data_IF_008146001500
#
_entry.id   IF_008146001500
#
_cell.length_a   1.000
_cell.length_b   1.000
_cell.length_c   1.000
_cell.angle_alpha   90.00
_cell.angle_beta   90.00
_cell.angle_gamma   90.00
#
_symmetry.space_group_name_H-M   'P 1'
#
loop_
_entity.id
_entity.type
_entity.pdbx_description
1 polymer ?
#
# COMPACT_ATOMS: atom_id res chain seq x y z
N UNK A 1 -24.46 75.24 -23.72
CA UNK A 1 -25.66 76.08 -24.17
C UNK A 1 -26.76 74.63 -24.95
N UNK A 2 -27.16 73.74 -24.11
CA UNK A 2 -28.56 72.86 -24.29
C UNK A 2 -27.85 71.68 -24.83
N UNK A 3 -28.06 70.55 -23.77
CA UNK A 3 -29.03 70.03 -23.04
C UNK A 3 -30.28 69.12 -23.89
N UNK A 4 -30.24 68.15 -23.58
CA UNK A 4 -31.33 66.91 -23.71
C UNK A 4 -31.00 65.68 -23.34
N UNK A 5 -31.13 64.62 -22.75
CA UNK A 5 -31.74 64.30 -21.75
C UNK A 5 -32.57 62.87 -22.36
N UNK A 6 -32.71 61.95 -21.94
CA UNK A 6 -32.70 61.13 -20.88
C UNK A 6 -32.53 59.54 -20.98
N UNK A 7 -32.55 58.87 -19.71
CA UNK A 7 -33.21 57.59 -18.80
C UNK A 7 -32.52 56.28 -19.79
N UNK A 8 -31.94 55.17 -19.42
CA UNK A 8 -32.57 54.02 -18.46
C UNK A 8 -31.96 53.24 -17.81
N UNK A 9 -32.21 52.60 -16.80
CA UNK A 9 -31.50 51.52 -16.41
C UNK A 9 -30.75 50.29 -16.94
N UNK A 10 -30.16 49.87 -16.42
CA UNK A 10 -29.52 48.26 -16.18
C UNK A 10 -28.86 48.26 -14.97
N UNK A 11 -29.53 47.00 -13.78
CA UNK A 11 -29.38 46.40 -12.79
C UNK A 11 -27.78 45.15 -13.42
N UNK A 12 -27.01 45.68 -13.64
CA UNK A 12 -25.61 44.21 -13.43
C UNK A 12 -25.54 43.72 -12.29
N UNK A 13 -25.94 42.52 -11.91
CA UNK A 13 -25.61 41.45 -11.35
C UNK A 13 -23.70 41.39 -11.39
N UNK A 14 -23.28 41.62 -10.37
CA UNK A 14 -22.10 41.20 -10.01
C UNK A 14 -21.52 39.46 -9.73
N UNK A 15 -22.01 39.06 -10.85
CA UNK A 15 -21.72 37.20 -10.71
C UNK A 15 -19.82 37.51 -10.69
N UNK A 16 -19.43 37.09 -9.23
CA UNK A 16 -17.69 36.84 -9.47
C UNK A 16 -17.60 35.61 -10.12
N UNK A 17 -16.49 36.67 -11.31
CA UNK A 17 -15.80 35.17 -12.15
C UNK A 17 -15.19 34.32 -11.49
N UNK A 18 -15.75 33.56 -10.59
CA UNK A 18 -14.43 32.27 -10.45
C UNK A 18 -12.87 32.15 -11.51
N UNK A 19 -12.25 32.36 -10.58
CA UNK A 19 -10.81 32.53 -11.70
C UNK A 19 -10.20 31.27 -11.26
N UNK A 20 -10.76 30.02 -10.76
CA UNK A 20 -10.07 28.65 -10.09
C UNK A 20 -9.99 27.40 -10.69
N UNK A 21 -10.93 27.31 -12.12
CA UNK A 21 -11.76 26.11 -12.40
C UNK A 21 -10.80 25.91 -13.84
N UNK A 22 -9.46 26.31 -14.01
CA UNK A 22 -8.71 25.71 -15.18
C UNK A 22 -7.32 25.14 -14.82
N UNK A 23 -8.06 23.63 -15.03
CA UNK A 23 -7.00 22.86 -14.91
C UNK A 23 -6.99 21.38 -14.15
N UNK A 24 -8.99 21.24 -14.06
CA UNK A 24 -8.96 19.80 -13.36
C UNK A 24 -8.89 18.49 -14.02
N UNK A 25 -8.69 17.29 -14.44
CA UNK A 25 -8.70 16.54 -14.94
C UNK A 25 -9.33 15.83 -14.22
N UNK A 26 -10.43 15.06 -14.28
CA UNK A 26 -10.91 13.57 -13.43
C UNK A 26 -10.70 12.24 -14.36
N UNK A 27 -10.09 11.42 -13.50
CA UNK A 27 -9.65 10.15 -13.78
C UNK A 27 -10.91 9.24 -13.34
N UNK A 28 -10.73 8.04 -14.00
CA UNK A 28 -11.87 7.09 -13.47
C UNK A 28 -10.98 5.72 -13.54
N UNK A 29 -10.99 5.36 -12.71
CA UNK A 29 -10.28 3.57 -12.29
C UNK A 29 -10.92 2.73 -11.56
N UNK A 30 -11.59 1.53 -12.42
CA UNK A 30 -12.68 0.93 -11.58
C UNK A 30 -13.47 1.49 -10.54
N UNK A 31 -14.14 1.75 -9.04
CA UNK A 31 -15.00 2.03 -8.50
C UNK A 31 -14.94 3.38 -8.37
N UNK A 32 -13.25 4.12 -8.18
CA UNK A 32 -13.14 5.38 -7.93
C UNK A 32 -12.91 6.59 -9.24
N UNK A 33 -12.98 7.45 -8.59
CA UNK A 33 -12.87 8.71 -9.55
C UNK A 33 -11.92 9.82 -8.69
N UNK A 34 -10.64 10.02 -9.00
CA UNK A 34 -9.79 11.24 -8.95
C UNK A 34 -9.94 12.23 -9.49
N UNK A 35 -9.27 13.59 -8.80
CA UNK A 35 -9.12 14.69 -9.41
C UNK A 35 -8.06 14.70 -9.15
N UNK A 36 -7.10 15.05 -10.65
CA UNK A 36 -5.99 14.89 -11.26
C UNK A 36 -5.69 16.74 -11.23
N UNK A 37 -4.44 17.15 -10.73
CA UNK A 37 -4.21 18.79 -11.08
C UNK A 37 -2.89 18.43 -12.53
N UNK A 38 -3.13 18.17 -13.90
CA UNK A 38 -2.93 18.09 -15.07
C UNK A 38 -1.05 18.58 -14.44
N UNK A 39 -0.53 19.00 -13.47
CA UNK A 39 0.69 19.14 -13.33
C UNK A 39 1.56 18.86 -12.00
N UNK A 40 0.81 18.12 -10.81
CA UNK A 40 1.63 18.27 -9.73
C UNK A 40 1.37 16.58 -9.08
N UNK A 41 0.46 15.92 -9.87
CA UNK A 41 0.32 14.77 -9.37
C UNK A 41 0.18 13.78 -10.05
N UNK A 42 0.99 12.74 -10.11
CA UNK A 42 1.08 11.40 -10.96
C UNK A 42 0.24 10.93 -11.08
N UNK A 43 -0.21 9.81 -12.50
CA UNK A 43 -0.98 9.25 -12.57
C UNK A 43 -0.44 8.37 -14.12
N UNK A 44 -0.36 6.80 -13.45
CA UNK A 44 -0.15 6.18 -14.87
C UNK A 44 -1.16 5.27 -15.28
N UNK A 45 -2.06 5.31 -16.20
CA UNK A 45 -2.58 4.19 -17.01
C UNK A 45 -2.63 2.96 -17.01
N UNK A 46 -0.87 2.77 -17.49
CA UNK A 46 -0.48 1.48 -17.64
C UNK A 46 -0.31 0.20 -15.82
N UNK A 47 -0.68 0.82 -15.51
CA UNK A 47 -0.08 0.82 -13.53
C UNK A 47 -1.73 -0.08 -13.17
N UNK A 48 -3.16 0.29 -14.24
CA UNK A 48 -3.82 -0.47 -13.92
C UNK A 48 -4.32 -1.67 -13.24
N UNK A 49 -3.60 -2.68 -14.26
CA UNK A 49 -3.59 -3.76 -14.15
C UNK A 49 -2.35 -4.09 -12.68
N UNK A 50 -1.40 -3.73 -12.14
CA UNK A 50 -0.93 -3.33 -10.79
C UNK A 50 -2.18 -3.39 -9.85
N UNK A 51 -2.84 -2.18 -9.67
CA UNK A 51 -3.98 -1.88 -9.02
C UNK A 51 -5.07 -3.07 -8.79
N UNK A 52 -5.17 -3.25 -9.87
CA UNK A 52 -6.56 -4.85 -10.05
C UNK A 52 -6.01 -5.84 -9.50
N UNK A 53 -4.66 -6.22 -9.87
CA UNK A 53 -4.03 -7.33 -9.02
C UNK A 53 -3.93 -7.18 -7.61
N UNK A 54 -3.32 -6.38 -6.84
CA UNK A 54 -3.29 -5.98 -5.84
C UNK A 54 -4.59 -5.94 -4.73
N UNK A 55 -5.66 -5.20 -5.62
CA UNK A 55 -7.37 -5.94 -5.03
C UNK A 55 -7.49 -7.09 -5.25
N UNK A 56 -7.54 -7.83 -6.37
CA UNK A 56 -8.06 -9.10 -6.07
C UNK A 56 -7.15 -9.88 -4.75
N UNK A 57 -6.10 -9.62 -5.25
CA UNK A 57 -4.99 -10.36 -3.59
C UNK A 57 -5.36 -9.76 -2.24
N UNK A 58 -5.83 -8.73 -2.16
CA UNK A 58 -6.26 -8.32 -0.92
C UNK A 58 -7.33 -8.73 -0.48
N UNK A 59 -8.54 -9.20 -1.90
CA UNK A 59 -9.90 -9.72 -1.19
C UNK A 59 -9.92 -11.37 -0.91
N UNK A 60 -8.92 -12.20 -1.27
CA UNK A 60 -8.37 -13.01 -0.59
C UNK A 60 -7.50 -13.05 0.14
N UNK A 61 -7.10 -12.30 0.70
CA UNK A 61 -6.53 -12.08 2.10
C UNK A 61 -7.36 -11.79 3.52
N UNK A 62 -8.06 -10.97 3.02
CA UNK A 62 -8.83 -10.37 3.86
C UNK A 62 -9.99 -11.62 4.01
N UNK A 63 -10.57 -12.27 3.25
CA UNK A 63 -11.77 -13.64 3.31
C UNK A 63 -10.40 -14.56 3.73
N UNK A 64 -9.09 -14.92 3.95
CA UNK A 64 -8.22 -15.71 4.72
C UNK A 64 -8.20 -15.86 6.41
N UNK A 65 -8.23 -14.56 5.96
CA UNK A 65 -7.74 -13.44 7.78
C UNK A 65 -9.76 -13.83 8.32
N UNK A 66 -10.26 -13.47 7.87
CA UNK A 66 -11.91 -13.59 8.65
C UNK A 66 -11.83 -15.11 8.51
N UNK A 67 -11.79 -16.15 7.92
CA UNK A 67 -12.08 -18.00 7.97
C UNK A 67 -11.07 -18.18 9.01
N UNK A 68 -9.62 -17.37 9.42
CA UNK A 68 -9.20 -18.01 10.20
C UNK A 68 -9.47 -17.79 11.45
N UNK A 69 -9.82 -16.64 11.63
CA UNK A 69 -11.15 -15.80 12.76
C UNK A 69 -11.93 -16.49 13.55
N UNK A 70 -12.81 -17.13 12.43
CA UNK A 70 -13.81 -17.80 12.62
C UNK A 70 -13.83 -19.40 12.83
N UNK A 71 -12.88 -19.68 12.63
CA UNK A 71 -12.43 -21.29 12.89
C UNK A 71 -11.54 -21.04 14.45
N UNK A 72 -10.31 -19.69 14.92
CA UNK A 72 -10.33 -20.10 16.40
C UNK A 72 -11.59 -19.56 17.15
N UNK A 73 -12.40 -19.15 16.98
CA UNK A 73 -13.52 -18.34 17.80
C UNK A 73 -14.56 -19.73 17.69
N UNK A 74 -14.53 -20.67 16.71
CA UNK A 74 -15.06 -21.78 17.14
C UNK A 74 -14.45 -22.77 17.80
N UNK A 75 -12.70 -23.22 17.77
CA UNK A 75 -12.28 -24.12 18.31
C UNK A 75 -12.49 -23.48 20.05
N UNK A 76 -12.15 -22.07 20.20
CA UNK A 76 -12.13 -21.91 22.01
C UNK A 76 -13.82 -22.17 22.35
N UNK A 77 -15.14 -22.16 21.73
CA UNK A 77 -16.46 -22.39 22.31
C UNK A 77 -16.15 -23.68 22.45
N UNK A 78 -15.31 -24.87 21.83
CA UNK A 78 -15.31 -26.21 22.27
C UNK A 78 -15.18 -26.78 23.43
N UNK A 79 -14.12 -25.70 23.98
CA UNK A 79 -13.18 -26.16 25.57
C UNK A 79 -14.40 -25.77 26.67
N UNK A 80 -14.91 -26.95 27.37
CA UNK A 80 -15.66 -26.80 28.68
C UNK A 80 -14.46 -26.34 29.08
N UNK A 81 -15.34 -25.05 29.95
CA UNK A 81 -14.76 -24.77 30.98
C UNK A 81 -14.79 -25.80 32.68
N UNK A 82 -14.22 -26.10 33.00
CA UNK A 82 -14.07 -26.74 34.26
C UNK A 82 -14.18 -25.93 35.59
N UNK A 83 -15.27 -25.91 36.36
CA UNK A 83 -15.76 -25.21 37.35
C UNK A 83 -14.72 -24.69 38.22
N UNK A 84 -14.22 -23.41 38.08
CA UNK A 84 -13.17 -22.28 39.05
C UNK A 84 -13.98 -21.18 39.09
N UNK A 85 -14.30 -21.11 41.11
CA UNK A 85 -15.18 -20.17 41.30
C UNK A 85 -14.55 -18.47 41.11
N UNK A 86 -15.81 -17.84 40.61
CA UNK A 86 -15.90 -16.42 39.74
C UNK A 86 -15.14 -15.36 41.01
N UNK A 87 -13.56 -14.64 40.73
CA UNK A 87 -13.41 -13.46 40.57
C UNK A 87 -13.78 -12.54 40.02
N UNK A 88 -14.70 -11.43 40.26
CA UNK A 88 -15.62 -10.30 40.02
C UNK A 88 -14.16 -9.25 39.01
N UNK A 89 -13.92 -9.59 37.62
CA UNK A 89 -13.46 -8.51 36.85
C UNK A 89 -14.66 -7.89 36.12
N UNK A 90 -14.80 -6.48 36.01
CA UNK A 90 -15.94 -6.08 35.41
C UNK A 90 -15.68 -6.32 33.96
N UNK A 91 -16.73 -5.74 33.23
CA UNK A 91 -17.56 -6.05 31.59
C UNK A 91 -15.91 -5.33 30.78
N UNK A 92 -15.25 -5.99 30.45
CA UNK A 92 -14.56 -6.35 29.42
C UNK A 92 -15.63 -5.97 27.90
N UNK A 93 -15.32 -4.71 27.44
CA UNK A 93 -15.87 -3.94 26.45
C UNK A 93 -15.09 -4.38 25.50
N UNK A 94 -15.23 -5.32 24.92
CA UNK A 94 -14.69 -5.87 23.57
C UNK A 94 -15.77 -5.23 22.33
N UNK A 95 -15.48 -3.78 22.11
CA UNK A 95 -15.65 -3.27 21.01
C UNK A 95 -15.61 -4.30 19.76
N UNK A 96 -16.97 -4.65 18.86
CA UNK A 96 -16.91 -5.28 17.80
C UNK A 96 -16.67 -4.60 16.92
N UNK A 97 -15.88 -3.79 16.61
CA UNK A 97 -14.66 -3.07 16.07
C UNK A 97 -14.03 -3.14 15.21
N UNK A 98 -12.90 -4.13 15.22
CA UNK A 98 -11.95 -4.96 15.38
C UNK A 98 -11.65 -5.66 14.27
N UNK A 99 -12.61 -6.26 13.65
CA UNK A 99 -12.38 -7.28 12.57
C UNK A 99 -12.06 -7.15 11.32
N UNK A 100 -11.16 -6.18 10.97
CA UNK A 100 -10.88 -5.61 9.76
C UNK A 100 -9.63 -5.80 9.28
N UNK A 101 -8.91 -5.52 8.04
CA UNK A 101 -7.81 -5.60 7.57
C UNK A 101 -7.40 -3.89 8.15
N UNK A 102 -5.86 -3.36 8.12
CA UNK A 102 -5.28 -2.41 8.09
C UNK A 102 -4.12 -2.57 7.17
N UNK A 103 -4.18 -1.05 6.79
CA UNK A 103 -3.52 -1.21 5.42
C UNK A 103 -2.46 -0.26 5.38
N UNK A 104 -1.04 0.38 5.24
CA UNK A 104 -0.18 1.06 4.96
C UNK A 104 0.25 1.01 3.54
N UNK A 105 -0.35 2.58 2.48
CA UNK A 105 0.18 2.63 1.31
C UNK A 105 1.31 3.26 1.46
N UNK A 106 2.56 2.94 1.27
CA UNK A 106 3.35 4.00 1.50
C UNK A 106 3.87 5.29 0.71
N UNK A 107 3.71 5.16 -0.76
CA UNK A 107 3.90 6.14 -1.84
C UNK A 107 2.69 6.48 -2.62
N UNK A 108 1.80 7.47 -1.94
CA UNK A 108 0.20 7.27 -2.70
C UNK A 108 -0.22 7.97 -3.40
N UNK A 109 0.79 8.98 -3.78
CA UNK A 109 0.56 10.08 -4.95
C UNK A 109 -0.83 10.68 -5.25
N UNK A 110 -1.48 10.33 -5.71
CA UNK A 110 -2.82 10.79 -6.00
C UNK A 110 -4.01 10.20 -4.90
N UNK A 111 -3.58 9.46 -4.09
CA UNK A 111 -4.28 8.65 -3.31
C UNK A 111 -5.00 7.22 -3.72
N UNK A 112 -5.20 7.07 -5.11
CA UNK A 112 -6.36 6.34 -6.46
C UNK A 112 -5.87 5.04 -5.62
N UNK A 113 -5.02 4.45 -5.11
CA UNK A 113 -5.31 2.96 -4.78
C UNK A 113 -5.64 2.52 -3.43
N UNK A 114 -5.15 3.61 -2.62
CA UNK A 114 -6.11 3.54 -1.44
C UNK A 114 -7.27 3.58 -1.20
N UNK A 115 -7.83 4.63 -2.07
CA UNK A 115 -9.20 4.79 -2.15
C UNK A 115 -9.96 3.31 -2.92
N UNK A 116 -9.07 2.74 -4.23
CA UNK A 116 -9.83 2.07 -4.45
C UNK A 116 -9.59 0.82 -3.54
N UNK A 117 -8.82 0.68 -2.51
CA UNK A 117 -8.78 -0.48 -1.18
C UNK A 117 -10.38 -0.57 -0.86
N UNK A 118 -10.31 1.01 -0.28
CA UNK A 118 -11.43 1.36 0.16
C UNK A 118 -12.91 0.65 -0.01
N UNK A 119 -13.00 0.94 -1.60
CA UNK A 119 -14.20 1.22 -2.10
C UNK A 119 -14.15 -0.93 -3.47
N UNK A 120 -13.43 -1.19 -3.00
CA UNK A 120 -13.22 -2.77 -3.45
C UNK A 120 -13.13 -3.90 -2.60
N UNK A 121 -12.31 -3.71 -1.77
CA UNK A 121 -12.03 -4.75 -0.68
C UNK A 121 -12.86 -4.63 0.44
N UNK A 122 -13.77 -5.86 1.35
CA UNK A 122 -14.44 -5.85 1.43
C UNK A 122 -13.21 -6.21 3.07
N UNK A 123 -13.76 -5.86 4.31
CA UNK A 123 -13.64 -5.76 5.36
C UNK A 123 -12.21 -4.97 5.83
N UNK A 124 -11.88 -3.72 5.00
CA UNK A 124 -11.11 -2.99 5.27
C UNK A 124 -11.30 -1.99 6.39
N UNK A 125 -10.95 -1.76 7.59
CA UNK A 125 -10.83 -1.32 8.77
C UNK A 125 -9.87 0.52 8.89
N UNK A 126 -8.72 0.13 8.36
CA UNK A 126 -8.19 1.68 8.45
C UNK A 126 -7.06 1.39 7.23
N UNK A 127 -6.97 2.74 6.57
CA UNK A 127 -5.78 2.65 5.30
C UNK A 127 -5.26 3.78 5.76
N UNK A 128 -4.11 3.44 5.38
CA UNK A 128 -3.01 5.21 5.73
C UNK A 128 -2.38 5.27 4.51
N UNK A 129 -2.86 6.45 3.58
CA UNK A 129 -2.50 6.66 2.42
C UNK A 129 -1.06 7.37 3.04
N UNK A 130 0.21 7.37 2.83
CA UNK A 130 1.05 8.21 2.95
C UNK A 130 1.97 8.61 1.71
N UNK A 131 2.37 10.09 1.91
CA UNK A 131 3.58 10.62 0.62
C UNK A 131 4.14 11.21 1.58
N UNK A 132 5.34 11.72 0.42
CA UNK A 132 6.44 12.71 1.14
C UNK A 132 5.71 13.98 0.29
N UNK A 133 4.94 13.76 -0.26
CA UNK A 133 5.22 15.44 -0.92
C UNK A 133 3.85 16.02 -0.45
N UNK A 134 4.28 17.28 0.02
CA UNK A 134 2.45 17.89 0.33
C UNK A 134 1.55 18.23 -0.70
N UNK A 135 1.90 18.42 -1.44
CA UNK A 135 0.78 18.52 -3.23
C UNK A 135 -0.08 17.06 -2.90
N UNK A 136 0.74 15.64 -2.93
CA UNK A 136 0.30 14.79 -3.16
C UNK A 136 -0.61 14.30 -1.59
N UNK A 137 -0.49 15.17 -0.57
CA UNK A 137 -1.06 14.53 0.75
C UNK A 137 -2.42 15.39 0.67
N UNK A 138 -2.43 17.06 -0.21
CA UNK A 138 -3.79 17.71 -0.51
C UNK A 138 -4.13 17.31 -1.36
N UNK A 139 -3.79 16.21 -2.85
CA UNK A 139 -4.63 15.82 -3.35
C UNK A 139 -5.22 14.31 -2.95
N UNK A 140 -4.54 13.81 -2.31
CA UNK A 140 -5.17 12.39 -1.08
C UNK A 140 -6.18 13.10 -0.37
N UNK A 141 -6.11 13.51 0.09
CA UNK A 141 -7.00 14.24 1.22
C UNK A 141 -8.96 14.95 0.05
N UNK A 142 -8.40 15.63 -0.40
CA UNK A 142 -9.40 16.29 -1.47
C UNK A 142 -9.84 14.80 -2.63
N UNK A 143 -9.48 14.01 -2.82
CA UNK A 143 -9.71 12.65 -3.58
C UNK A 143 -10.98 11.47 -2.07
N UNK A 144 -10.30 11.51 -1.27
CA UNK A 144 -10.65 10.87 -0.10
C UNK A 144 -12.11 11.33 0.01
N UNK A 145 -12.30 12.53 0.08
CA UNK A 145 -13.58 13.60 0.86
C UNK A 145 -14.37 13.62 -1.08
N UNK A 146 -13.90 13.73 -1.83
CA UNK A 146 -14.36 13.37 -3.60
C UNK A 146 -15.42 11.74 -3.35
N UNK A 147 -14.48 10.71 -3.18
CA UNK A 147 -15.16 9.44 -3.15
C UNK A 147 -15.66 8.94 -1.92
N UNK A 148 -15.80 9.96 -0.74
CA UNK A 148 -16.79 9.71 0.65
C UNK A 148 -15.94 8.82 1.44
N UNK A 149 -14.56 8.38 1.71
CA UNK A 149 -14.09 7.12 2.00
C UNK A 149 -13.34 7.64 3.43
N UNK A 150 -13.51 9.20 3.85
CA UNK A 150 -12.57 9.67 5.36
C UNK A 150 -12.94 8.64 6.48
N UNK A 151 -13.84 7.89 6.39
CA UNK A 151 -14.15 6.58 7.14
C UNK A 151 -13.02 5.84 7.66
N UNK A 152 -12.72 4.96 6.29
CA UNK A 152 -11.38 3.85 5.81
C UNK A 152 -10.29 4.84 5.72
N UNK A 153 -9.68 5.74 5.05
CA UNK A 153 -9.20 6.10 4.27
C UNK A 153 -8.52 7.46 5.35
N UNK A 154 -7.27 7.14 5.79
CA UNK A 154 -6.53 8.82 6.16
C UNK A 154 -5.06 9.12 5.39
N UNK A 155 -4.91 10.07 5.03
CA UNK A 155 -3.78 10.80 4.41
C UNK A 155 -2.85 11.20 5.66
N UNK A 156 -1.59 11.20 4.59
CA UNK A 156 -0.15 10.97 5.86
C UNK A 156 0.84 12.17 5.16
N UNK A 157 1.36 12.89 5.81
CA UNK A 157 2.44 13.46 4.99
C UNK A 157 3.87 13.59 5.95
N UNK A 158 4.62 12.05 5.43
CA UNK A 158 5.75 11.58 6.07
C UNK A 158 6.75 10.90 5.17
N UNK A 159 8.18 10.92 5.67
CA UNK A 159 8.71 9.48 4.74
C UNK A 159 8.17 8.41 5.27
N UNK A 160 8.19 7.63 4.27
CA UNK A 160 7.36 5.95 4.42
C UNK A 160 8.12 5.60 5.38
N UNK A 161 9.49 5.42 4.81
CA UNK A 161 10.47 4.75 6.28
C UNK A 161 10.23 5.10 7.57
N UNK A 162 9.89 6.38 7.72
CA UNK A 162 10.37 6.72 8.95
C UNK A 162 8.75 6.76 9.62
N UNK A 163 7.84 6.96 8.99
CA UNK A 163 6.36 6.57 9.11
C UNK A 163 6.04 5.15 9.52
N UNK A 164 6.47 4.06 8.92
CA UNK A 164 6.94 2.37 9.32
C UNK A 164 7.35 2.86 10.87
N UNK A 165 8.72 2.94 10.77
CA UNK A 165 9.26 2.53 11.88
C UNK A 165 8.49 3.10 13.20
N UNK A 166 8.22 4.50 13.05
CA UNK A 166 7.33 5.32 14.09
C UNK A 166 6.42 4.08 14.72
N UNK A 167 5.35 4.12 13.69
CA UNK A 167 4.18 3.14 13.91
C UNK A 167 4.69 1.69 14.51
N UNK A 168 6.00 0.91 13.93
CA UNK A 168 6.27 -0.21 14.93
C UNK A 168 6.58 0.09 16.10
N UNK A 169 7.33 1.45 16.74
CA UNK A 169 7.68 2.01 17.56
C UNK A 169 7.14 2.11 18.32
N UNK A 170 5.56 2.61 18.33
CA UNK A 170 3.85 2.79 18.93
C UNK A 170 3.25 1.28 19.14
N UNK A 171 3.88 0.44 18.69
CA UNK A 171 3.32 -0.99 18.22
C UNK A 171 2.21 -1.03 17.80
N UNK A 172 1.70 -0.46 16.45
CA UNK A 172 0.70 -0.35 15.29
C UNK A 172 1.41 -0.81 14.66
N UNK A 173 0.85 -2.15 14.32
CA UNK A 173 1.63 -3.04 13.12
C UNK A 173 0.13 -3.08 12.53
N UNK A 174 0.98 -2.97 10.74
CA UNK A 174 -0.61 -3.51 9.09
C UNK A 174 -0.38 -5.03 9.43
N UNK A 175 -1.85 -4.97 8.70
CA UNK A 175 -2.00 -6.91 8.17
C UNK A 175 -1.38 -6.56 6.92
N UNK A 176 -1.26 -5.30 6.36
CA UNK A 176 -0.90 -5.08 5.01
C UNK A 176 -0.21 -4.04 4.90
N UNK A 177 1.26 -3.76 4.26
CA UNK A 177 2.07 -2.89 3.21
C UNK A 177 2.15 -2.86 1.86
N UNK A 178 2.36 -1.65 1.39
CA UNK A 178 2.16 -1.98 -0.05
C UNK A 178 3.11 -0.21 -0.53
N UNK A 179 4.26 -1.20 -0.87
CA UNK A 179 5.53 -0.99 -1.53
C UNK A 179 5.34 -0.42 -3.13
N UNK A 180 5.10 1.23 -3.63
CA UNK A 180 5.13 1.20 -5.11
C UNK A 180 5.77 2.00 -5.31
N UNK A 181 7.13 2.47 -5.37
CA UNK A 181 8.02 3.46 -5.80
C UNK A 181 8.48 3.68 -6.79
N UNK A 182 8.64 4.62 -7.84
CA UNK A 182 9.29 4.87 -8.16
C UNK A 182 11.18 3.80 -8.70
N UNK A 183 11.64 2.93 -9.43
CA UNK A 183 12.23 2.50 -9.61
C UNK A 183 12.66 1.05 -7.88
N UNK A 184 13.63 1.22 -7.44
CA UNK A 184 13.73 0.56 -6.89
C UNK A 184 13.11 0.37 -5.17
N UNK A 185 12.48 -0.48 -4.61
CA UNK A 185 11.96 -0.59 -3.37
C UNK A 185 12.85 -0.64 -1.62
N UNK A 186 14.10 -0.86 -2.10
CA UNK A 186 14.79 -1.32 -1.20
C UNK A 186 15.12 -0.29 0.23
N UNK A 187 15.44 0.66 -0.16
CA UNK A 187 15.46 1.84 1.27
C UNK A 187 13.99 1.83 2.02
N UNK A 188 13.17 0.83 1.82
CA UNK A 188 11.76 0.98 2.92
C UNK A 188 11.53 -0.26 3.20
N UNK A 189 12.44 -1.45 2.80
CA UNK A 189 12.07 -2.92 3.09
C UNK A 189 12.42 -3.00 4.55
N UNK A 190 13.52 -2.42 4.91
CA UNK A 190 14.07 -2.75 6.56
C UNK A 190 12.78 -2.38 7.43
N UNK A 191 11.66 -1.00 7.02
CA UNK A 191 10.96 -0.28 8.16
C UNK A 191 9.58 -1.27 7.94
N UNK A 192 9.56 -1.68 6.26
CA UNK A 192 8.33 -2.13 5.83
C UNK A 192 8.00 -3.92 6.19
N UNK A 193 9.40 -4.51 6.48
CA UNK A 193 9.54 -5.91 7.10
C UNK A 193 9.08 -5.69 8.49
N UNK A 194 9.36 -4.84 9.49
CA UNK A 194 9.02 -4.62 10.84
C UNK A 194 7.65 -4.67 11.44
N UNK A 195 7.11 -3.32 10.24
CA UNK A 195 5.61 -2.83 10.63
C UNK A 195 4.61 -3.78 10.43
N UNK A 196 4.88 -4.89 9.36
CA UNK A 196 3.73 -5.69 8.95
C UNK A 196 3.71 -6.86 10.11
N UNK A 197 2.47 -7.01 10.24
CA UNK A 197 1.98 -8.04 11.46
C UNK A 197 2.58 -9.67 11.07
N UNK A 198 2.67 -10.32 11.72
CA UNK A 198 2.79 -11.66 12.22
C UNK A 198 1.92 -12.38 11.14
N UNK A 199 2.23 -13.37 9.87
CA UNK A 199 1.19 -13.61 9.15
C UNK A 199 0.51 -12.81 8.21
N UNK A 200 0.89 -11.55 8.24
CA UNK A 200 0.93 -10.02 6.92
C UNK A 200 1.24 -10.44 6.11
N UNK A 201 0.69 -9.47 4.84
CA UNK A 201 0.84 -9.07 3.70
C UNK A 201 1.70 -8.00 3.35
N UNK A 202 3.04 -8.27 2.69
CA UNK A 202 3.66 -7.16 1.76
C UNK A 202 3.59 -7.56 0.45
N UNK A 203 3.68 -6.14 -0.29
CA UNK A 203 3.46 -5.67 -1.59
C UNK A 203 4.22 -5.35 -1.72
N UNK A 204 5.26 -5.60 -3.36
CA UNK A 204 6.04 -5.14 -3.61
C UNK A 204 6.13 -5.10 -5.28
N UNK A 205 6.30 -3.37 -5.68
CA UNK A 205 6.87 -3.45 -6.90
C UNK A 205 8.27 -2.97 -7.22
N UNK A 206 8.62 -3.42 -8.28
CA UNK A 206 10.14 -2.86 -8.59
C UNK A 206 9.73 -2.38 -9.93
N UNK A 207 9.90 -1.15 -10.01
CA UNK A 207 9.74 -0.26 -11.75
C UNK A 207 11.25 -0.28 -12.39
N UNK A 208 12.46 -0.45 -11.80
CA UNK A 208 13.76 -0.15 -12.61
C UNK A 208 14.00 -1.95 -13.08
N UNK A 209 13.05 -2.72 -13.98
CA UNK A 209 13.90 -3.10 -14.99
C UNK A 209 14.74 -3.62 -15.64
N UNK A 210 15.10 -2.38 -16.11
CA UNK A 210 16.73 -2.06 -16.82
C UNK A 210 17.61 -2.50 -16.03
N UNK A 211 17.35 -2.34 -14.70
CA UNK A 211 18.42 -2.66 -13.76
C UNK A 211 18.62 -4.36 -13.34
N UNK A 212 17.44 -5.10 -13.07
CA UNK A 212 16.90 -5.97 -12.47
C UNK A 212 17.06 -6.89 -13.75
N UNK A 213 16.88 -6.88 -14.98
CA UNK A 213 17.33 -7.60 -16.64
C UNK A 213 18.57 -7.53 -17.10
N UNK A 214 19.93 -7.23 -16.20
CA UNK A 214 21.11 -7.48 -16.69
C UNK A 214 21.68 -6.14 -17.29
N UNK A 215 20.98 -5.05 -17.50
CA UNK A 215 22.03 -3.73 -18.04
C UNK A 215 22.79 -3.11 -17.80
N UNK A 216 22.80 -3.13 -16.02
CA UNK A 216 23.57 -2.03 -15.10
C UNK A 216 24.26 -3.22 -13.95
N UNK A 217 24.80 -4.46 -14.07
CA UNK A 217 24.67 -5.37 -12.91
C UNK A 217 25.42 -4.87 -11.43
N UNK A 218 26.06 -3.79 -11.72
CA UNK A 218 26.98 -2.73 -10.48
C UNK A 218 25.62 -2.01 -9.90
N UNK A 219 25.04 -1.65 -10.71
CA UNK A 219 23.46 -0.95 -9.94
C UNK A 219 22.57 -1.72 -9.38
N UNK A 220 22.61 -3.19 -9.98
CA UNK A 220 22.10 -4.37 -9.32
C UNK A 220 22.42 -4.91 -8.07
N UNK A 221 23.53 -4.74 -8.15
CA UNK A 221 24.46 -5.00 -7.34
C UNK A 221 24.14 -4.29 -5.63
N UNK A 222 24.45 -2.43 -5.97
CA UNK A 222 23.94 -1.98 -5.40
C UNK A 222 22.84 -1.62 -4.46
N UNK A 223 21.84 -2.22 -5.48
CA UNK A 223 20.45 -1.69 -5.20
C UNK A 223 19.39 -2.69 -4.38
N UNK A 224 20.21 -3.96 -5.09
CA UNK A 224 19.12 -5.43 -4.11
C UNK A 224 20.46 -6.60 -3.61
N UNK A 225 21.42 -6.16 -3.88
CA UNK A 225 22.73 -6.29 -3.20
C UNK A 225 23.21 -8.24 -3.97
N UNK A 226 22.74 -8.15 -5.25
CA UNK A 226 23.12 -9.17 -6.31
C UNK A 226 22.99 -8.63 -7.62
N UNK A 227 23.78 -9.35 -8.40
CA UNK A 227 24.38 -9.55 -9.75
C UNK A 227 23.23 -9.68 -11.20
N UNK A 228 22.45 -8.79 -11.35
CA UNK A 228 21.93 -9.19 -12.81
C UNK A 228 22.38 -9.62 -13.97
N UNK A 229 22.22 -11.04 -14.54
CA UNK A 229 22.52 -10.97 -15.80
C UNK A 229 21.67 -10.92 -16.80
N UNK A 230 21.94 -10.26 -18.03
CA UNK A 230 21.54 -10.27 -19.52
C UNK A 230 21.05 -11.60 -19.98
N UNK A 231 19.95 -12.49 -19.71
CA UNK A 231 19.38 -13.81 -20.32
C UNK A 231 18.31 -13.48 -20.79
N UNK A 232 17.77 -14.72 -21.75
CA UNK A 232 16.50 -14.67 -21.97
C UNK A 232 15.76 -14.96 -20.72
N UNK A 233 16.04 -15.53 -19.57
CA UNK A 233 14.98 -15.47 -18.45
C UNK A 233 15.40 -14.47 -17.38
N UNK A 234 15.63 -13.34 -18.04
CA UNK A 234 16.18 -12.04 -17.50
C UNK A 234 14.75 -11.62 -16.40
N UNK A 235 13.47 -11.52 -16.68
CA UNK A 235 12.41 -11.26 -16.44
C UNK A 235 12.22 -12.71 -14.76
N UNK A 236 12.40 -13.55 -15.28
CA UNK A 236 12.47 -14.92 -13.67
C UNK A 236 13.57 -14.65 -13.13
N UNK A 237 14.88 -14.25 -13.53
CA UNK A 237 16.02 -13.74 -12.65
C UNK A 237 15.72 -12.59 -11.77
N UNK A 238 15.03 -11.41 -12.31
CA UNK A 238 14.54 -10.33 -11.61
C UNK A 238 13.90 -10.75 -10.69
N UNK A 239 12.87 -11.33 -10.49
CA UNK A 239 12.07 -12.23 -9.51
C UNK A 239 12.65 -12.62 -8.45
N UNK A 240 13.59 -13.36 -8.70
CA UNK A 240 14.21 -14.63 -7.85
C UNK A 240 15.45 -13.30 -7.18
N UNK A 241 16.12 -12.36 -7.66
CA UNK A 241 16.66 -11.19 -7.28
C UNK A 241 15.95 -10.57 -6.32
N UNK A 242 15.11 -9.65 -6.56
CA UNK A 242 13.50 -9.19 -5.60
C UNK A 242 13.57 -9.71 -4.43
N UNK A 243 13.45 -11.03 -4.96
CA UNK A 243 12.44 -12.16 -3.38
C UNK A 243 13.44 -12.18 -2.60
N UNK A 244 15.34 -12.15 -3.07
CA UNK A 244 15.98 -12.51 -2.52
C UNK A 244 16.47 -10.88 -1.51
N UNK A 245 16.10 -10.08 -2.39
CA UNK A 245 16.49 -9.22 -1.74
C UNK A 245 15.38 -8.35 -0.29
N UNK A 246 14.36 -9.09 -0.34
CA UNK A 246 13.22 -8.86 0.47
C UNK A 246 13.62 -9.74 1.53
N UNK A 247 13.68 -11.21 1.13
CA UNK A 247 14.22 -12.01 2.21
C UNK A 247 15.27 -12.03 3.07
N UNK A 248 16.07 -11.48 2.28
CA UNK A 248 17.42 -10.43 3.43
C UNK A 248 16.63 -9.47 4.41
N UNK A 249 16.68 -8.58 3.95
CA UNK A 249 15.66 -7.73 4.75
C UNK A 249 15.05 -8.00 6.29
N UNK A 250 14.10 -9.11 5.62
CA UNK A 250 13.24 -9.72 6.50
C UNK A 250 14.24 -10.46 8.09
N UNK A 251 15.35 -11.18 6.71
CA UNK A 251 15.90 -12.70 7.88
C UNK A 251 17.05 -11.23 9.10
N UNK A 252 17.63 -10.39 8.61
CA UNK A 252 18.12 -9.40 9.57
C UNK A 252 17.64 -9.27 11.09
N UNK A 253 16.09 -9.37 11.08
CA UNK A 253 14.91 -9.07 12.17
C UNK A 253 14.70 -10.23 12.44
N UNK A 254 14.77 -11.25 12.45
CA UNK A 254 14.61 -13.22 12.72
C UNK A 254 12.85 -13.38 11.71
N UNK A 255 12.94 -12.34 10.65
CA UNK A 255 11.50 -12.75 10.10
C UNK A 255 11.88 -13.51 8.66
N UNK A 256 11.22 -14.32 8.13
CA UNK A 256 11.19 -14.88 6.51
C UNK A 256 9.92 -14.46 6.16
N UNK A 257 10.13 -14.69 5.13
CA UNK A 257 9.16 -14.52 3.82
C UNK A 257 8.63 -15.56 3.00
N UNK A 258 7.12 -15.79 2.80
CA UNK A 258 6.27 -16.68 2.15
C UNK A 258 5.91 -16.30 1.00
N UNK A 259 6.66 -16.57 -0.23
CA UNK A 259 5.96 -15.90 -1.33
C UNK A 259 4.87 -16.61 -2.45
N UNK A 260 3.81 -15.79 -2.53
CA UNK A 260 2.38 -16.06 -2.52
C UNK A 260 2.03 -15.67 -4.29
N UNK A 261 2.42 -14.94 -4.85
CA UNK A 261 2.42 -15.02 -6.10
C UNK A 261 3.56 -13.51 -6.32
N UNK A 262 4.39 -14.06 -8.08
CA UNK A 262 5.31 -13.27 -7.98
C UNK A 262 5.14 -12.66 -9.52
N UNK A 263 5.27 -11.57 -10.54
CA UNK A 263 4.85 -11.81 -11.61
C UNK A 263 5.33 -10.62 -12.11
N UNK A 264 6.39 -10.54 -13.53
CA UNK A 264 6.74 -9.69 -14.19
C UNK A 264 5.72 -9.25 -15.05
N UNK A 265 5.18 -7.83 -15.31
CA UNK A 265 4.54 -7.45 -16.18
C UNK A 265 4.67 -6.26 -16.54
N UNK A 266 5.31 -6.43 -18.41
CA UNK A 266 5.57 -5.18 -19.16
C UNK A 266 6.93 -4.56 -18.63
N UNK A 267 7.08 -3.12 -17.86
CA UNK A 267 8.03 -2.62 -17.42
C UNK A 267 8.24 -3.01 -15.70
N UNK A 268 7.66 -3.59 -15.21
CA UNK A 268 7.44 -3.91 -13.76
C UNK A 268 7.40 -5.31 -13.40
N UNK A 269 8.09 -5.76 -12.30
CA UNK A 269 7.53 -6.74 -11.03
C UNK A 269 6.87 -6.85 -10.12
N UNK A 270 6.13 -7.51 -9.99
CA UNK A 270 5.12 -7.05 -8.44
C UNK A 270 5.51 -8.80 -7.54
N UNK A 271 5.89 -8.46 -6.55
CA UNK A 271 6.01 -9.69 -5.40
C UNK A 271 4.57 -9.33 -4.14
N UNK A 272 3.96 -10.55 -3.96
CA UNK A 272 3.55 -10.73 -2.86
C UNK A 272 3.61 -11.54 -1.66
N UNK A 273 4.26 -11.27 -0.64
CA UNK A 273 4.64 -12.20 0.09
C UNK A 273 3.67 -11.88 1.33
N UNK A 274 3.64 -13.29 2.35
CA UNK A 274 3.61 -13.00 4.22
C UNK A 274 4.98 -13.15 4.57
N UNK A 275 5.08 -12.62 5.50
CA UNK A 275 5.97 -12.22 5.94
C UNK A 275 5.77 -12.74 7.91
N UNK A 276 6.50 -13.56 8.29
CA UNK A 276 6.30 -14.54 9.40
C UNK A 276 7.48 -14.14 10.25
N UNK A 277 8.09 -14.49 11.68
CA UNK A 277 8.61 -14.37 12.59
C UNK A 277 8.95 -16.01 13.16
N UNK A 278 10.51 -16.19 12.77
CA UNK A 278 11.11 -17.54 12.80
C UNK A 278 12.91 -17.47 13.26
N UNK A 279 13.05 -16.99 14.12
CA UNK A 279 14.60 -17.34 13.90
C UNK A 279 15.42 -18.21 13.44
N UNK A 280 14.73 -19.67 13.47
CA UNK A 280 15.15 -20.67 13.19
C UNK A 280 14.84 -21.38 11.19
N UNK A 281 13.78 -21.08 11.28
CA UNK A 281 13.25 -20.78 9.60
C UNK A 281 14.43 -19.69 9.09
N UNK A 282 14.72 -18.33 9.43
CA UNK A 282 15.77 -17.62 9.07
C UNK A 282 17.02 -18.50 8.47
N UNK A 283 17.52 -19.20 9.72
CA UNK A 283 18.83 -20.04 9.38
C UNK A 283 18.50 -20.92 7.91
N UNK A 284 17.36 -21.64 7.88
CA UNK A 284 17.05 -22.50 6.78
C UNK A 284 17.09 -21.56 5.25
N UNK A 285 16.94 -20.23 5.31
CA UNK A 285 17.17 -19.29 4.15
C UNK A 285 17.84 -19.61 3.14
N UNK A 286 19.38 -19.84 3.54
CA UNK A 286 20.71 -20.12 2.86
C UNK A 286 20.03 -21.53 2.27
N UNK A 287 19.74 -22.11 2.08
CA UNK A 287 18.96 -22.83 1.67
C UNK A 287 18.73 -23.14 0.22
N UNK A 288 17.52 -21.73 0.34
CA UNK A 288 16.48 -21.13 -0.87
C UNK A 288 17.67 -20.12 -1.76
N UNK A 289 18.84 -20.12 -1.39
CA UNK A 289 19.27 -18.58 -1.79
C UNK A 289 20.39 -19.21 -2.52
N UNK A 290 20.17 -19.54 -4.21
CA UNK A 290 21.25 -20.17 -5.04
C UNK A 290 22.00 -18.95 -5.91
N UNK A 291 23.31 -19.54 -6.39
CA UNK A 291 23.79 -18.53 -7.58
C UNK A 291 23.59 -19.39 -8.54
N UNK A 292 23.49 -18.77 -9.74
CA UNK A 292 23.25 -18.85 -10.88
C UNK A 292 24.59 -18.36 -11.60
N UNK A 293 25.49 -20.18 -11.50
CA UNK A 293 26.51 -19.71 -12.00
C UNK A 293 26.82 -20.32 -13.76
#
# INVERSE_FOLDING_TARGET
MEGVSNNMNEEGNEQGDTIDDINRTTIKEGRVEVIVESSKVFYNPVQEFNRDLSILVLIIYAQELQQTKNLKKRSHVGTFKRDEPRSVAGPSNTNSNDDGITIFEALSASGLRSIRFALEVPGVKHIVANDISVSAVTAIEANIKHNRVGHLVQASHSDAALSMFLYKTDGNYFDVVDLDPYGCPSRFLDSAVQVVKDGGLLMVTCTDMAVLAGNSPETCYLKYGATSLRTYACHEMSLRIALQCVASHANRYGRYIVPMLCISADFYIRLFVKIFTSPAICKETTRLSSLLL
#
